data_IF_737796511771
#
_entry.id   IF_737796511771
#
_cell.length_a   1.000
_cell.length_b   1.000
_cell.length_c   1.000
_cell.angle_alpha   90.00
_cell.angle_beta   90.00
_cell.angle_gamma   90.00
#
_symmetry.space_group_name_H-M   'P 1'
#
loop_
_entity.id
_entity.type
_entity.pdbx_description
1 polymer ?
#
# COMPACT_ATOMS: atom_id res chain seq x y z
N UNK A 1 5.99 6.96 -15.00
CA UNK A 1 6.60 6.47 -13.92
C UNK A 1 5.71 4.95 -13.55
N UNK A 2 5.84 4.13 -13.85
CA UNK A 2 5.39 2.63 -13.28
C UNK A 2 5.62 2.28 -11.85
N UNK A 3 5.15 3.00 -10.88
CA UNK A 3 5.34 2.19 -9.25
C UNK A 3 4.11 1.48 -9.66
N UNK A 4 4.08 1.02 -10.35
CA UNK A 4 2.02 0.22 -10.70
C UNK A 4 2.30 -1.27 -9.81
N UNK A 5 3.73 -1.64 -9.51
CA UNK A 5 3.68 -3.15 -8.77
C UNK A 5 4.27 -2.69 -7.77
N UNK A 6 4.80 -2.05 -6.82
CA UNK A 6 5.17 -2.09 -5.51
C UNK A 6 4.06 -1.53 -4.19
N UNK A 7 3.28 -0.49 -4.64
CA UNK A 7 2.53 -0.26 -3.74
C UNK A 7 0.80 -0.47 -4.03
N UNK A 8 0.45 -1.47 -4.92
CA UNK A 8 -0.92 -1.74 -5.31
C UNK A 8 -0.90 -3.58 -5.40
N UNK A 9 0.04 -3.83 -5.67
CA UNK A 9 0.13 -5.21 -5.99
C UNK A 9 -0.12 -6.00 -4.03
N UNK A 10 0.37 -6.03 -3.34
CA UNK A 10 -0.26 -6.05 -1.75
C UNK A 10 -1.37 -5.87 -1.66
N UNK A 11 -2.04 -4.39 -2.30
CA UNK A 11 -3.49 -4.35 -1.66
C UNK A 11 -4.75 -4.97 -2.33
N UNK A 12 -4.31 -5.12 -3.46
CA UNK A 12 -5.13 -5.59 -4.39
C UNK A 12 -5.18 -7.24 -4.37
N UNK A 13 -4.22 -8.23 -4.27
CA UNK A 13 -4.26 -9.74 -3.69
C UNK A 13 -5.12 -9.97 -2.16
N UNK A 14 -5.43 -8.72 -1.64
CA UNK A 14 -5.86 -9.10 -0.53
C UNK A 14 -7.40 -8.45 -0.70
N UNK A 15 -7.66 -8.49 -1.87
CA UNK A 15 -9.42 -7.97 -1.65
C UNK A 15 -10.01 -9.09 -2.26
N UNK A 16 -9.15 -10.54 -2.86
CA UNK A 16 -9.55 -11.45 -3.65
C UNK A 16 -9.89 -12.31 -2.33
N UNK A 17 -8.89 -12.48 -0.90
CA UNK A 17 -8.98 -13.55 -0.30
C UNK A 17 -9.90 -13.26 0.58
N UNK A 18 -10.11 -11.78 1.35
CA UNK A 18 -11.04 -11.39 2.17
C UNK A 18 -12.48 -11.81 2.44
N UNK A 19 -12.63 -12.67 1.03
CA UNK A 19 -14.69 -13.53 0.93
C UNK A 19 -15.00 -13.85 2.17
N UNK A 20 -14.38 -14.44 3.24
CA UNK A 20 -14.65 -15.60 4.25
C UNK A 20 -14.09 -14.83 5.65
N UNK A 21 -14.67 -13.97 6.50
CA UNK A 21 -14.49 -13.77 7.52
C UNK A 21 -15.77 -13.34 8.04
N UNK A 22 -16.91 -14.14 8.37
CA UNK A 22 -18.16 -14.27 9.54
C UNK A 22 -17.48 -13.95 11.36
N UNK A 23 -17.67 -12.54 10.94
CA UNK A 23 -17.29 -12.43 12.86
C UNK A 23 -18.41 -11.70 13.41
N UNK A 24 -18.99 -12.41 14.40
CA UNK A 24 -20.32 -11.84 15.02
C UNK A 24 -19.87 -10.85 16.14
N UNK A 25 -21.57 -10.37 15.90
CA UNK A 25 -22.09 -9.14 17.06
C UNK A 25 -22.24 -7.70 16.29
N UNK A 26 -22.55 -7.32 14.98
CA UNK A 26 -23.14 -6.06 14.68
C UNK A 26 -24.12 -6.01 14.26
N UNK A 27 -24.89 -5.28 14.38
CA UNK A 27 -26.62 -4.70 13.75
C UNK A 27 -26.72 -5.03 12.42
N UNK A 28 -27.39 -6.13 12.08
CA UNK A 28 -27.43 -6.91 10.89
C UNK A 28 -27.26 -5.71 9.64
N UNK A 29 -28.50 -5.18 10.69
CA UNK A 29 -28.73 -3.67 9.59
C UNK A 29 -27.59 -2.88 8.91
N UNK A 30 -26.64 -2.26 9.71
CA UNK A 30 -25.35 -1.66 9.43
C UNK A 30 -24.65 -2.18 8.70
N UNK A 31 -24.49 -3.74 8.52
CA UNK A 31 -23.21 -4.11 7.28
C UNK A 31 -23.61 -4.75 6.21
N UNK A 32 -25.44 -4.57 6.23
CA UNK A 32 -26.17 -4.72 4.73
C UNK A 32 -26.39 -3.16 4.19
N UNK A 33 -26.34 -1.96 4.80
CA UNK A 33 -25.71 -0.72 4.46
C UNK A 33 -24.17 -0.44 4.03
N UNK A 34 -23.20 -1.07 4.93
CA UNK A 34 -21.92 -0.68 4.57
C UNK A 34 -21.58 -1.36 3.28
N UNK A 35 -22.09 -2.44 3.11
CA UNK A 35 -21.54 -3.54 2.17
C UNK A 35 -21.80 -2.67 1.00
N UNK A 36 -23.47 -2.14 0.49
CA UNK A 36 -24.16 -1.52 -0.23
C UNK A 36 -23.24 0.03 -0.49
N UNK A 37 -22.82 0.76 0.37
CA UNK A 37 -22.03 1.64 0.19
C UNK A 37 -20.70 1.22 -0.10
N UNK A 38 -20.21 0.35 -0.11
CA UNK A 38 -18.90 -0.08 -0.86
C UNK A 38 -18.96 -0.68 -2.00
N UNK A 39 -19.92 -1.41 -2.08
CA UNK A 39 -20.27 -1.78 -3.61
C UNK A 39 -20.40 -0.83 -4.88
N UNK A 40 -21.23 0.25 -3.89
CA UNK A 40 -21.29 1.26 -5.23
C UNK A 40 -20.18 2.15 -5.21
N UNK A 41 -19.33 2.76 -4.63
CA UNK A 41 -17.90 3.36 -4.45
C UNK A 41 -17.58 2.63 -5.25
N UNK A 42 -16.80 1.17 -5.33
CA UNK A 42 -16.01 0.12 -5.93
C UNK A 42 -16.60 0.62 -7.81
N UNK A 43 -18.33 0.10 -7.70
CA UNK A 43 -18.43 0.36 -9.05
C UNK A 43 -18.23 1.80 -9.67
N UNK A 44 -18.76 3.21 -9.14
CA UNK A 44 -18.06 4.12 -9.40
C UNK A 44 -16.96 4.93 -9.80
N UNK A 45 -15.58 4.06 -9.21
CA UNK A 45 -14.69 4.09 -9.27
C UNK A 45 -14.16 3.38 -10.43
N UNK A 46 -14.90 2.30 -10.83
CA UNK A 46 -14.51 1.17 -12.21
C UNK A 46 -15.39 1.92 -13.14
N UNK A 47 -16.24 2.46 -13.32
CA UNK A 47 -16.82 2.56 -14.30
C UNK A 47 -16.24 4.42 -15.06
N UNK A 48 -15.44 4.71 -14.48
CA UNK A 48 -14.18 5.53 -14.69
C UNK A 48 -12.97 4.42 -15.60
N UNK A 49 -12.91 3.74 -16.57
CA UNK A 49 -11.93 3.50 -16.74
C UNK A 49 -10.17 4.39 -17.15
N UNK A 50 -10.62 5.85 -17.75
CA UNK A 50 -9.69 6.08 -16.96
C UNK A 50 -8.80 6.33 -16.45
N UNK A 51 -9.62 6.17 -15.08
CA UNK A 51 -9.06 6.34 -13.70
C UNK A 51 -7.82 5.30 -13.39
N UNK A 52 -8.26 4.18 -13.37
CA UNK A 52 -7.98 2.82 -13.86
C UNK A 52 -6.94 2.62 -14.90
N UNK A 53 -7.18 3.01 -16.04
CA UNK A 53 -5.75 2.64 -17.09
C UNK A 53 -4.58 3.75 -17.27
N UNK A 54 -5.05 4.67 -16.51
CA UNK A 54 -3.96 5.63 -16.03
C UNK A 54 -3.16 5.25 -15.83
N UNK A 55 -1.10 5.56 -15.62
CA UNK A 55 -0.56 5.47 -14.43
C UNK A 55 -0.83 6.31 -13.45
N UNK A 56 -0.68 6.07 -12.25
CA UNK A 56 -0.72 7.36 -11.10
C UNK A 56 0.45 8.06 -11.30
N UNK A 57 0.38 9.56 -11.51
CA UNK A 57 1.21 10.45 -11.77
C UNK A 57 1.33 11.21 -10.72
N UNK A 58 2.32 11.98 -10.08
CA UNK A 58 2.32 12.89 -9.18
C UNK A 58 2.06 14.69 -10.20
N UNK A 59 2.56 14.26 -11.14
CA UNK A 59 2.35 15.61 -11.76
C UNK A 59 1.28 15.73 -12.23
N UNK A 60 0.43 15.03 -12.84
CA UNK A 60 -0.97 14.73 -12.91
C UNK A 60 -1.33 14.44 -12.44
N UNK A 61 -1.67 14.54 -10.71
CA UNK A 61 -3.47 13.59 -10.63
C UNK A 61 -4.37 13.67 -11.09
N UNK A 62 -4.90 12.05 -11.45
CA UNK A 62 -6.10 11.78 -11.57
C UNK A 62 -7.17 11.48 -10.38
N UNK A 63 -8.15 12.70 -10.51
CA UNK A 63 -9.15 12.25 -9.61
C UNK A 63 -10.55 11.44 -10.41
N UNK A 64 -11.55 10.91 -9.56
CA UNK A 64 -12.27 9.93 -10.22
C UNK A 64 -13.88 10.93 -10.57
N UNK A 65 -14.15 10.72 -11.77
CA UNK A 65 -15.29 11.66 -12.41
C UNK A 65 -16.73 11.87 -11.71
N UNK A 66 -16.76 10.91 -10.39
CA UNK A 66 -17.62 11.02 -8.97
C UNK A 66 -17.17 10.76 -7.76
N UNK A 67 -15.89 11.52 -7.60
CA UNK A 67 -14.88 11.73 -6.91
C UNK A 67 -15.62 11.59 -5.01
N UNK A 68 -16.23 12.92 -5.19
CA UNK A 68 -17.32 13.24 -3.80
C UNK A 68 -17.99 12.40 -3.37
N UNK A 69 -19.21 12.04 -4.33
CA UNK A 69 -19.57 11.01 -3.89
C UNK A 69 -18.90 9.04 -3.69
N UNK A 70 -18.22 8.87 -4.33
CA UNK A 70 -16.98 7.87 -3.69
C UNK A 70 -16.26 8.21 -2.15
N UNK A 71 -16.03 9.33 -1.86
CA UNK A 71 -15.47 9.62 -0.68
C UNK A 71 -16.64 9.45 0.50
N UNK A 72 -17.91 10.65 0.27
CA UNK A 72 -19.08 10.46 0.48
C UNK A 72 -19.01 9.01 1.56
N UNK A 73 -19.23 8.13 0.24
CA UNK A 73 -19.95 6.60 0.58
C UNK A 73 -19.03 5.86 1.61
N UNK A 74 -17.74 5.51 1.23
CA UNK A 74 -16.76 5.38 2.01
C UNK A 74 -15.86 5.86 3.21
N UNK A 75 -16.37 7.20 3.25
CA UNK A 75 -16.31 7.98 4.78
C UNK A 75 -17.79 7.62 5.51
N UNK A 76 -18.93 7.17 5.18
CA UNK A 76 -20.04 6.58 5.53
C UNK A 76 -19.82 5.74 6.50
N UNK A 77 -19.34 4.61 5.11
CA UNK A 77 -18.63 3.31 5.50
C UNK A 77 -17.88 2.74 6.87
N UNK A 78 -16.53 3.52 6.56
CA UNK A 78 -15.93 3.95 7.94
C UNK A 78 -16.98 3.83 9.35
N UNK A 79 -17.61 5.30 8.94
CA UNK A 79 -17.99 5.60 10.47
C UNK A 79 -19.44 5.01 11.02
N UNK A 80 -19.70 3.89 9.89
CA UNK A 80 -20.73 2.95 10.42
C UNK A 80 -20.24 1.65 10.89
N UNK A 81 -19.14 1.21 10.47
CA UNK A 81 -18.20 -0.39 10.84
C UNK A 81 -17.32 0.18 10.24
N UNK A 82 -16.25 0.54 10.98
CA UNK A 82 -14.67 0.49 10.45
C UNK A 82 -14.24 -0.98 10.12
N UNK A 83 -14.06 -1.25 9.11
CA UNK A 83 -13.77 -2.96 8.40
C UNK A 83 -12.67 -2.51 7.19
N UNK A 84 -11.77 -3.66 7.56
CA UNK A 84 -10.56 -3.97 6.31
C UNK A 84 -10.88 -3.22 4.87
N UNK A 85 -12.06 -4.13 4.56
CA UNK A 85 -12.18 -3.70 2.87
C UNK A 85 -12.90 -2.65 2.32
N UNK A 86 -13.46 -1.56 4.02
CA UNK A 86 -13.86 -0.04 3.55
C UNK A 86 -12.43 0.82 3.65
N UNK A 87 -11.71 0.41 4.42
CA UNK A 87 -10.19 1.02 4.40
C UNK A 87 -9.15 0.64 3.25
N UNK A 88 -8.84 -0.90 2.98
CA UNK A 88 -8.68 -0.97 1.70
C UNK A 88 -8.71 -0.30 0.33
N UNK A 89 -10.09 -0.16 0.04
CA UNK A 89 -10.77 0.63 -1.25
C UNK A 89 -10.47 2.20 -0.87
N UNK A 90 -10.46 2.32 0.37
CA UNK A 90 -10.57 4.46 0.50
C UNK A 90 -8.92 4.15 0.12
N UNK A 91 -7.89 3.50 0.66
CA UNK A 91 -6.44 3.85 0.72
C UNK A 91 -6.19 3.53 -0.87
N UNK A 92 -7.17 3.04 -2.08
CA UNK A 92 -6.66 2.46 -3.34
C UNK A 92 -6.73 4.10 -4.08
N UNK A 93 -8.39 4.44 -3.61
CA UNK A 93 -8.87 5.57 -4.48
C UNK A 93 -7.66 6.72 -3.86
N UNK A 94 -7.41 6.93 -2.76
CA UNK A 94 -7.04 8.24 -2.65
C UNK A 94 -5.49 8.20 -2.82
N UNK A 95 -4.79 6.70 -2.81
CA UNK A 95 -3.19 6.44 -3.33
C UNK A 95 -3.38 6.77 -5.26
N UNK A 96 -4.17 6.59 -5.78
CA UNK A 96 -4.18 6.53 -6.95
C UNK A 96 -4.33 8.13 -7.31
N UNK A 97 -5.42 8.41 -6.81
CA UNK A 97 -5.24 10.43 -6.52
C UNK A 97 -4.33 11.14 -6.31
N UNK A 98 -3.48 9.91 -5.68
CA UNK A 98 -2.21 11.00 -5.22
C UNK A 98 -2.34 12.05 -4.21
N UNK A 99 -3.92 11.34 -3.28
CA UNK A 99 -3.54 12.34 -2.01
C UNK A 99 -2.79 11.48 -0.80
N UNK A 100 -1.55 12.12 -0.67
CA UNK A 100 -0.67 11.36 0.04
C UNK A 100 -1.32 12.00 1.54
N UNK A 101 -1.18 13.26 1.61
CA UNK A 101 -1.65 13.44 2.95
C UNK A 101 -2.81 13.14 3.74
N UNK A 102 -3.94 12.37 2.81
CA UNK A 102 -4.79 11.55 3.15
C UNK A 102 -4.82 10.48 3.19
N UNK A 103 -3.76 9.96 2.88
CA UNK A 103 -3.11 8.38 2.80
C UNK A 103 -2.19 8.16 4.05
N UNK A 104 -1.78 9.01 4.90
CA UNK A 104 -1.21 9.06 5.74
C UNK A 104 -2.16 9.20 7.15
N UNK A 105 -3.24 10.07 7.05
CA UNK A 105 -4.18 10.11 7.97
C UNK A 105 -4.49 8.94 8.17
N UNK A 106 -5.38 8.45 6.54
CA UNK A 106 -6.01 7.01 6.88
C UNK A 106 -5.06 5.38 6.96
N UNK A 107 -3.94 5.81 7.24
CA UNK A 107 -2.91 4.83 7.33
C UNK A 107 -3.07 4.87 9.04
N UNK A 108 -2.72 5.56 9.44
CA UNK A 108 -3.07 5.92 11.43
C UNK A 108 -3.62 5.45 12.14
N UNK A 109 -5.08 6.06 11.34
CA UNK A 109 -6.56 5.72 11.49
C UNK A 109 -6.73 3.74 11.56
N UNK A 110 -6.40 3.19 10.92
CA UNK A 110 -6.10 1.64 10.30
C UNK A 110 -5.14 1.43 11.15
N UNK A 111 -3.76 1.68 11.60
CA UNK A 111 -2.86 1.49 12.81
C UNK A 111 -3.55 1.36 14.08
N UNK A 112 -5.03 2.47 14.13
CA UNK A 112 -5.33 2.41 15.36
C UNK A 112 -6.55 1.52 15.73
N UNK A 113 -7.11 1.03 14.87
CA UNK A 113 -8.80 0.33 14.76
C UNK A 113 -8.28 -1.08 13.87
N UNK A 114 -7.15 -1.46 13.33
CA UNK A 114 -6.89 -2.70 12.76
C UNK A 114 -5.83 -3.12 13.00
N UNK A 115 -4.75 -2.36 14.19
CA UNK A 115 -3.32 -2.75 14.46
C UNK A 115 -3.07 -4.59 13.94
N UNK A 116 -3.54 -5.32 14.39
CA UNK A 116 -3.35 -6.75 14.17
C UNK A 116 -3.37 -7.53 12.36
N UNK A 117 -4.48 -6.60 11.73
CA UNK A 117 -4.37 -6.61 10.31
C UNK A 117 -4.16 -6.14 9.41
N UNK A 118 -2.70 -5.37 10.03
CA UNK A 118 -2.62 -4.08 8.98
C UNK A 118 -1.16 -4.93 8.14
N UNK A 119 -1.50 -5.20 6.66
CA UNK A 119 -0.11 -5.69 6.51
C UNK A 119 1.37 -5.12 6.49
N UNK A 120 1.98 -5.95 6.20
CA UNK A 120 3.88 -5.00 5.66
C UNK A 120 4.03 -3.88 4.98
N UNK A 121 3.01 -4.13 3.57
CA UNK A 121 2.79 -2.88 2.65
C UNK A 121 2.45 -1.96 3.34
N UNK A 122 1.55 -1.56 3.95
CA UNK A 122 0.63 -0.58 4.78
C UNK A 122 1.18 -0.24 5.78
N UNK A 123 2.27 -1.08 6.61
CA UNK A 123 3.02 -0.03 7.50
C UNK A 123 4.39 0.26 6.34
N UNK A 124 4.89 -0.43 5.78
CA UNK A 124 6.18 0.42 5.28
C UNK A 124 5.56 1.88 4.35
N UNK A 125 4.37 1.67 3.63
CA UNK A 125 4.13 3.01 3.37
C UNK A 125 3.70 4.07 4.81
N UNK A 126 2.98 3.89 5.43
CA UNK A 126 2.98 4.51 6.61
C UNK A 126 4.45 4.94 6.82
N UNK A 127 5.14 4.16 7.43
CA UNK A 127 6.37 4.42 7.62
C UNK A 127 7.05 5.67 6.82
N UNK A 128 6.98 5.31 5.53
CA UNK A 128 7.85 6.06 4.27
C UNK A 128 6.75 7.60 4.52
N UNK A 129 5.72 7.40 4.80
CA UNK A 129 5.38 9.01 4.58
C UNK A 129 5.58 9.69 6.23
N UNK A 130 5.50 9.07 7.18
CA UNK A 130 5.91 9.72 8.68
C UNK A 130 7.07 10.03 8.25
N UNK A 131 8.19 9.26 7.99
CA UNK A 131 9.67 9.87 7.59
C UNK A 131 9.47 10.74 6.42
N UNK A 132 9.40 11.24 5.43
CA UNK A 132 9.15 11.88 4.53
C UNK A 132 8.52 13.15 5.09
N UNK A 133 7.28 13.59 6.15
CA UNK A 133 7.26 14.62 6.86
C UNK A 133 8.12 14.71 7.90
N UNK A 134 9.34 14.33 8.03
CA UNK A 134 10.14 14.35 8.92
C UNK A 134 9.60 13.95 10.60
N UNK A 135 8.97 13.12 10.52
CA UNK A 135 8.46 12.07 11.91
C UNK A 135 9.58 11.00 11.87
N UNK A 136 10.63 10.91 12.50
CA UNK A 136 11.33 9.43 11.87
C UNK A 136 11.06 8.39 13.09
N UNK A 137 10.81 8.76 14.22
CA UNK A 137 10.87 8.30 15.62
C UNK A 137 9.30 7.68 15.43
N UNK A 138 8.56 7.95 14.62
CA UNK A 138 7.31 6.85 14.28
C UNK A 138 7.72 6.48 12.86
N UNK A 139 7.79 7.04 12.17
CA UNK A 139 9.08 6.05 10.53
C UNK A 139 9.26 4.80 11.47
N UNK A 140 10.79 4.88 11.96
CA UNK A 140 11.47 4.13 12.58
C UNK A 140 10.33 2.72 13.46
N UNK A 141 9.37 2.72 14.31
CA UNK A 141 8.52 1.90 15.01
C UNK A 141 8.04 1.60 13.89
N UNK A 142 7.29 1.71 13.14
CA UNK A 142 6.48 1.24 11.68
C UNK A 142 7.06 0.64 10.92
N UNK A 143 8.78 0.76 10.25
CA UNK A 143 9.31 0.11 9.65
C UNK A 143 9.96 -1.08 10.37
N UNK A 144 9.84 -1.14 11.87
CA UNK A 144 10.48 -2.69 12.37
C UNK A 144 9.06 -3.35 12.58
N UNK A 145 7.81 -2.84 12.47
CA UNK A 145 6.84 -3.33 12.42
C UNK A 145 6.55 -4.29 11.02
N UNK A 146 6.64 -3.35 9.95
CA UNK A 146 7.02 -3.89 8.61
C UNK A 146 7.72 -4.99 8.57
N UNK A 147 9.34 -5.12 9.08
CA UNK A 147 10.58 -5.76 8.84
C UNK A 147 9.73 -7.28 9.42
N UNK A 148 9.47 -7.38 10.55
CA UNK A 148 9.11 -8.21 11.39
C UNK A 148 7.84 -8.90 10.78
N UNK A 149 6.93 -8.29 10.10
CA UNK A 149 5.95 -8.79 9.36
C UNK A 149 5.99 -9.60 7.91
N UNK A 150 6.76 -9.08 7.19
CA UNK A 150 8.06 -9.67 6.29
C UNK A 150 8.35 -10.61 6.58
N UNK A 151 9.10 -10.61 7.95
CA UNK A 151 9.85 -12.15 8.09
C UNK A 151 9.03 -13.51 8.54
N UNK A 152 7.76 -13.21 8.89
CA UNK A 152 6.75 -13.98 9.03
C UNK A 152 6.48 -14.26 7.52
N UNK A 153 5.83 -13.36 6.96
CA UNK A 153 5.55 -13.11 4.81
C UNK A 153 6.97 -14.52 4.27
N UNK A 154 8.04 -13.72 4.63
CA UNK A 154 8.75 -14.97 3.30
C UNK A 154 9.10 -16.50 4.17
N UNK A 155 8.48 -16.66 5.47
CA UNK A 155 8.48 -17.88 5.77
C UNK A 155 7.01 -18.74 5.40
N UNK A 156 5.88 -18.03 4.75
CA UNK A 156 4.80 -18.42 4.69
C UNK A 156 4.73 -18.90 3.00
N UNK A 157 5.21 -18.07 2.22
CA UNK A 157 5.58 -18.13 1.15
C UNK A 157 6.53 -19.13 0.40
N UNK A 158 7.12 -19.33 1.54
CA UNK A 158 8.55 -20.19 1.33
C UNK A 158 9.04 -21.27 -0.21
N UNK A 159 7.69 -21.73 -0.03
CA UNK A 159 7.27 -23.04 -1.23
C UNK A 159 7.21 -22.23 -2.63
N UNK A 160 6.87 -20.93 -2.89
CA UNK A 160 6.34 -20.37 -3.86
C UNK A 160 7.87 -19.81 -4.01
N UNK A 161 8.61 -20.11 -5.36
CA UNK A 161 10.06 -19.42 -5.49
C UNK A 161 9.71 -17.71 -6.19
N UNK A 162 8.68 -17.36 -6.98
CA UNK A 162 8.58 -16.01 -7.00
C UNK A 162 7.95 -15.34 -6.21
N UNK A 163 6.55 -15.56 -5.21
CA UNK A 163 6.27 -15.33 -4.14
C UNK A 163 7.36 -14.54 -2.89
N UNK A 164 8.41 -15.91 -2.55
CA UNK A 164 9.32 -15.59 -1.89
C UNK A 164 10.28 -15.11 -2.27
N UNK A 165 10.87 -14.85 -3.98
CA UNK A 165 12.21 -13.72 -4.58
C UNK A 165 11.26 -12.38 -4.14
N UNK A 166 10.07 -11.94 -4.63
CA UNK A 166 9.27 -10.84 -4.57
C UNK A 166 9.01 -10.24 -3.11
N UNK A 167 8.96 -10.93 -2.19
CA UNK A 167 8.69 -10.81 -0.49
C UNK A 167 10.02 -10.36 0.10
N UNK A 168 11.10 -11.29 -0.32
CA UNK A 168 12.22 -10.91 -0.07
C UNK A 168 12.59 -9.49 -0.31
N UNK A 169 12.24 -8.94 -1.59
CA UNK A 169 12.69 -7.91 -1.96
C UNK A 169 11.80 -6.88 -1.68
N UNK A 170 10.76 -6.77 -1.38
CA UNK A 170 10.05 -6.08 -0.21
C UNK A 170 10.71 -5.71 0.98
N UNK A 171 11.19 -6.77 1.72
CA UNK A 171 11.79 -6.70 3.11
C UNK A 171 12.78 -5.78 2.73
N UNK A 172 13.75 -6.46 1.52
CA UNK A 172 15.30 -5.82 1.55
C UNK A 172 14.87 -4.39 1.40
N UNK A 173 13.60 -3.76 0.61
CA UNK A 173 13.47 -2.43 0.37
C UNK A 173 13.07 -1.78 1.57
N UNK A 174 12.22 -2.06 2.36
CA UNK A 174 11.69 -1.43 3.52
C UNK A 174 13.13 -0.71 4.60
N UNK A 175 14.07 -2.24 4.72
CA UNK A 175 15.21 -2.37 5.42
C UNK A 175 16.09 -0.97 4.75
N UNK A 176 16.51 -0.96 3.58
CA UNK A 176 16.94 0.03 3.00
C UNK A 176 16.43 1.25 3.07
N UNK A 177 15.19 1.59 3.30
CA UNK A 177 14.62 2.90 3.30
C UNK A 177 14.73 3.01 5.08
N UNK A 178 14.85 2.42 6.18
CA UNK A 178 14.48 2.24 7.29
C UNK A 178 16.11 2.88 8.06
N UNK A 179 17.17 2.38 7.40
CA UNK A 179 18.24 2.67 7.26
C UNK A 179 19.24 3.38 6.84
N UNK A 180 18.79 3.80 5.30
CA UNK A 180 19.24 4.67 4.75
C UNK A 180 20.25 3.82 4.09
N UNK A 181 20.32 2.80 3.55
CA UNK A 181 21.92 1.80 2.75
C UNK A 181 20.80 0.84 1.68
N UNK A 182 21.08 1.28 0.70
CA UNK A 182 20.44 0.57 -0.44
C UNK A 182 21.84 -0.83 -0.90
N UNK A 183 22.73 -1.29 -0.08
CA UNK A 183 23.79 -1.75 -1.05
C UNK A 183 22.37 -3.71 -0.52
N UNK A 184 21.88 -3.80 0.27
CA UNK A 184 21.13 -5.38 0.73
C UNK A 184 20.25 -5.13 -0.34
N UNK A 185 19.53 -4.13 -1.01
CA UNK A 185 18.16 -4.08 -1.35
C UNK A 185 19.03 -4.51 -3.11
N UNK A 186 20.09 -4.09 -3.89
CA UNK A 186 20.57 -4.37 -4.80
C UNK A 186 21.34 -5.44 -5.19
N UNK A 187 21.59 -6.40 -3.74
CA UNK A 187 22.39 -7.55 -3.39
C UNK A 187 21.10 -8.44 -3.81
N UNK A 188 19.79 -8.21 -3.24
CA UNK A 188 18.75 -8.86 -3.50
C UNK A 188 18.00 -8.92 -4.44
N UNK A 189 18.19 -7.50 -5.57
CA UNK A 189 17.48 -7.61 -6.91
C UNK A 189 18.56 -7.79 -8.38
N UNK A 190 19.63 -8.58 -7.61
CA UNK A 190 20.67 -8.96 -8.17
C UNK A 190 20.77 -10.66 -8.11
N UNK A 191 20.37 -11.14 -6.95
CA UNK A 191 20.03 -12.56 -6.63
C UNK A 191 18.57 -13.01 -7.31
N UNK A 192 17.38 -12.11 -7.63
CA UNK A 192 16.04 -12.37 -8.00
C UNK A 192 16.84 -13.16 -9.25
N UNK A 193 17.15 -11.80 -10.30
CA UNK A 193 17.59 -11.68 -11.35
C UNK A 193 18.29 -12.94 -11.95
N UNK A 194 19.27 -13.41 -10.93
CA UNK A 194 20.48 -14.23 -11.32
C UNK A 194 19.19 -16.02 -11.11
N UNK A 195 18.25 -15.58 -10.11
CA UNK A 195 17.53 -17.30 -10.41
C UNK A 195 16.35 -17.42 -11.66
N UNK A 196 15.39 -15.91 -11.57
CA UNK A 196 14.49 -16.09 -12.28
C UNK A 196 15.01 -15.86 -13.71
N UNK A 197 16.21 -14.94 -14.09
CA UNK A 197 16.54 -15.13 -15.47
C UNK A 197 16.36 -14.19 -16.25
N UNK A 198 15.73 -13.27 -15.05
CA UNK A 198 14.80 -11.92 -15.95
C UNK A 198 14.41 -10.39 -15.12
N UNK A 199 14.98 -9.72 -15.58
CA UNK A 199 14.84 -8.62 -15.07
C UNK A 199 13.59 -7.81 -14.59
N UNK A 200 13.32 -7.51 -13.46
CA UNK A 200 12.13 -7.30 -12.58
C UNK A 200 11.62 -6.13 -13.13
N UNK A 201 10.57 -5.57 -13.57
CA UNK A 201 10.26 -4.58 -14.48
C UNK A 201 9.85 -3.42 -13.71
N UNK A 202 10.03 -1.92 -13.61
CA UNK A 202 10.52 -0.94 -12.70
C UNK A 202 11.48 -1.13 -11.47
N UNK A 203 12.11 -1.81 -11.18
CA UNK A 203 12.94 -1.71 -10.69
C UNK A 203 14.42 -1.76 -10.88
N UNK A 204 14.27 -1.30 -12.14
CA UNK A 204 15.77 -0.75 -12.83
C UNK A 204 16.32 0.21 -12.25
N UNK A 205 15.37 1.55 -12.30
CA UNK A 205 15.41 2.49 -11.30
C UNK A 205 16.16 2.83 -9.81
N UNK A 206 15.93 1.37 -9.29
CA UNK A 206 16.09 0.74 -7.67
C UNK A 206 18.03 0.86 -7.90
N UNK A 207 18.25 0.39 -8.63
CA UNK A 207 19.61 -0.09 -8.69
C UNK A 207 20.13 1.19 -8.01
N UNK A 208 19.98 2.35 -8.84
CA UNK A 208 20.96 3.40 -8.80
C UNK A 208 20.51 4.21 -7.21
N UNK A 209 19.61 3.79 -6.51
CA UNK A 209 19.33 4.56 -5.48
C UNK A 209 20.48 4.87 -4.16
N UNK A 210 20.96 5.42 -4.66
CA UNK A 210 22.45 5.67 -3.03
C UNK A 210 21.57 5.93 -1.77
N UNK A 211 20.54 6.69 -1.66
CA UNK A 211 19.55 7.14 -0.50
C UNK A 211 18.74 7.22 -0.68
N UNK A 212 17.53 7.33 1.05
CA UNK A 212 16.18 7.14 0.38
C UNK A 212 15.87 8.82 0.52
N UNK A 213 16.54 9.63 0.46
CA UNK A 213 16.28 11.25 0.29
C UNK A 213 15.76 10.92 -1.46
N UNK A 214 16.91 10.91 -1.95
CA UNK A 214 17.10 10.26 -3.50
C UNK A 214 15.28 10.01 -3.68
N UNK A 215 15.08 8.29 -3.50
CA UNK A 215 13.89 7.44 -3.40
C UNK A 215 12.68 8.61 -2.78
N UNK A 216 12.61 9.53 -1.92
CA UNK A 216 11.46 10.25 -1.67
C UNK A 216 11.37 11.59 -2.68
N UNK A 217 12.19 11.91 -3.49
CA UNK A 217 12.48 12.77 -3.96
C UNK A 217 11.62 12.27 -5.65
N UNK A 218 12.23 11.33 -5.94
CA UNK A 218 11.82 10.43 -7.29
C UNK A 218 10.21 10.37 -6.63
N UNK A 219 9.57 9.61 -5.53
CA UNK A 219 8.57 9.54 -5.46
C UNK A 219 7.41 10.55 -5.16
N UNK A 220 8.03 10.86 -3.83
CA UNK A 220 6.66 11.84 -3.47
C UNK A 220 6.92 13.61 -4.02
N UNK A 221 8.67 13.61 -4.15
CA UNK A 221 8.62 15.34 -4.65
C UNK A 221 9.34 15.90 -3.68
N UNK A 222 9.46 17.52 -3.94
CA UNK A 222 10.27 18.12 -2.29
C UNK A 222 9.29 18.16 -1.04
N UNK A 223 9.99 18.10 0.36
CA UNK A 223 8.71 18.35 0.78
C UNK A 223 8.24 19.87 1.33
N UNK A 224 6.51 20.07 1.23
CA UNK A 224 6.33 21.53 1.58
C UNK A 224 6.90 22.20 2.89
#
# INVERSE_FOLDING_TARGET
MNVRLFLMVGCVAGMCAACIHKGTGFQHDNQAVVHTLILEADSLMRSDSLFWNTPVDRAHPRVCIHAALIREKLDSAISLCPDKQTYLLKYTYLLRSWRLPEVLVLLREMDTCMRDSMSPELWNMKAMLEDYQGDSVVARKDFLRADSAYGVKVQEVAQDSLMYGFVRLEKAFNLALMKNDFRPLREEIAFYERVHGSTISGVEQWKNLIDKGEYYRQVFGQPE
#
